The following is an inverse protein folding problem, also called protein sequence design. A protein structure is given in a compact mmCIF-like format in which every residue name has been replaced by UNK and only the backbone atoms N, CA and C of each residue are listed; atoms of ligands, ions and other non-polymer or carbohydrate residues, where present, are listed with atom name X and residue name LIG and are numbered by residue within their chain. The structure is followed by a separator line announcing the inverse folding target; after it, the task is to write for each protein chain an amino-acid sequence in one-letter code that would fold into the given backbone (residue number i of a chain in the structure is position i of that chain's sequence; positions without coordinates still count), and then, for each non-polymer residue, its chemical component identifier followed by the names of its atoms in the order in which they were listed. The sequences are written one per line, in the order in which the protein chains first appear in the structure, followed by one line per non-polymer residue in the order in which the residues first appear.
data_IF_819394923037
#
_entry.id   IF_819394923037
#
_cell.length_a   1.000
_cell.length_b   1.000
_cell.length_c   1.000
_cell.angle_alpha   90.00
_cell.angle_beta   90.00
_cell.angle_gamma   90.00
#
_symmetry.space_group_name_H-M   'P 1'
#
loop_
_entity.id
_entity.type
_entity.pdbx_description
1 polymer ?
#
# COMPACT_ATOMS: atom_id res chain seq x y z
N UNK A 1 -48.17 -38.21 -34.60
CA UNK A 1 -47.41 -38.75 -33.60
C UNK A 1 -47.56 -37.99 -32.59
N UNK A 2 -47.75 -38.77 -31.22
CA UNK A 2 -47.59 -38.37 -29.86
C UNK A 2 -47.75 -37.00 -29.39
N UNK A 3 -49.09 -37.05 -28.65
CA UNK A 3 -49.15 -35.60 -27.30
C UNK A 3 -48.06 -35.74 -26.36
N UNK A 4 -47.60 -34.81 -25.99
CA UNK A 4 -47.58 -34.37 -24.42
C UNK A 4 -47.88 -32.81 -23.83
N UNK A 5 -48.77 -32.43 -23.18
CA UNK A 5 -49.30 -31.09 -22.61
C UNK A 5 -49.65 -31.46 -21.12
N UNK A 6 -48.74 -31.09 -20.17
CA UNK A 6 -48.48 -31.02 -18.69
C UNK A 6 -48.33 -29.41 -18.08
N UNK A 7 -49.85 -29.06 -17.57
CA UNK A 7 -49.92 -28.08 -16.82
C UNK A 7 -49.31 -28.30 -15.07
N UNK A 8 -48.76 -27.54 -13.93
CA UNK A 8 -49.54 -27.40 -12.99
C UNK A 8 -48.80 -26.21 -12.51
N UNK A 9 -49.62 -25.16 -11.77
CA UNK A 9 -49.05 -23.74 -11.29
C UNK A 9 -49.15 -24.69 -8.97
N UNK A 10 -47.78 -24.07 -8.57
CA UNK A 10 -47.49 -23.72 -7.12
C UNK A 10 -46.83 -22.37 -6.55
N UNK A 11 -47.48 -22.08 -6.41
CA UNK A 11 -47.75 -20.71 -5.61
C UNK A 11 -46.91 -21.50 -3.94
N UNK A 12 -46.14 -20.61 -2.91
CA UNK A 12 -46.22 -20.71 -1.67
C UNK A 12 -46.11 -19.70 -0.81
N UNK A 13 -47.18 -19.16 -0.66
CA UNK A 13 -47.40 -18.43 0.60
C UNK A 13 -46.98 -18.94 1.90
N UNK A 14 -46.21 -18.32 2.39
CA UNK A 14 -45.96 -18.46 4.24
C UNK A 14 -45.81 -17.28 4.46
N UNK A 15 -46.80 -16.80 5.20
CA UNK A 15 -46.63 -15.75 6.47
C UNK A 15 -47.00 -16.08 7.37
N UNK A 16 -46.30 -15.87 8.38
CA UNK A 16 -46.84 -15.86 9.94
C UNK A 16 -45.82 -15.19 11.02
N UNK A 17 -45.87 -14.13 11.51
CA UNK A 17 -44.68 -13.47 12.39
C UNK A 17 -44.72 -13.81 13.59
N UNK A 18 -43.64 -13.15 14.95
CA UNK A 18 -44.21 -13.43 15.81
C UNK A 18 -42.74 -12.76 17.20
N UNK A 19 -42.93 -11.86 17.59
CA UNK A 19 -41.81 -12.15 18.73
C UNK A 19 -41.73 -12.15 20.40
N UNK A 20 -40.62 -12.33 21.21
CA UNK A 20 -40.37 -12.77 22.47
C UNK A 20 -39.94 -14.02 22.35
N UNK A 21 -38.99 -14.67 23.31
CA UNK A 21 -38.00 -14.18 24.32
C UNK A 21 -37.37 -14.92 24.86
N UNK A 22 -35.98 -15.45 25.07
CA UNK A 22 -35.22 -15.31 26.26
C UNK A 22 -35.35 -17.29 26.20
N UNK A 23 -34.44 -18.28 26.40
CA UNK A 23 -34.01 -18.14 27.45
C UNK A 23 -32.13 -19.44 27.28
N UNK A 24 -30.99 -19.02 27.81
CA UNK A 24 -29.56 -19.04 27.39
C UNK A 24 -29.66 -20.98 27.72
N UNK A 25 -28.58 -21.47 27.23
CA UNK A 25 -27.27 -22.16 27.63
C UNK A 25 -26.70 -22.47 26.57
N UNK A 26 -25.20 -22.53 26.57
CA UNK A 26 -23.70 -22.19 26.32
C UNK A 26 -23.41 -23.38 25.53
N UNK A 27 -22.34 -23.12 24.29
CA UNK A 27 -21.55 -23.10 23.77
C UNK A 27 -20.48 -22.46 23.32
N UNK A 28 -19.67 -21.58 23.50
CA UNK A 28 -18.24 -20.97 22.50
C UNK A 28 -17.95 -22.01 21.84
N UNK A 29 -17.92 -21.44 20.57
CA UNK A 29 -16.72 -22.03 19.87
C UNK A 29 -16.28 -20.85 18.92
N UNK A 30 -15.04 -20.45 19.65
CA UNK A 30 -14.85 -19.29 18.52
C UNK A 30 -14.44 -19.41 17.08
N UNK A 31 -14.70 -19.07 16.18
CA UNK A 31 -14.18 -18.57 14.99
C UNK A 31 -14.21 -17.16 14.08
N UNK A 32 -13.37 -17.03 14.31
CA UNK A 32 -13.04 -15.50 13.79
C UNK A 32 -13.23 -14.93 12.56
N UNK A 33 -14.69 -14.25 12.69
CA UNK A 33 -15.25 -13.36 11.17
C UNK A 33 -13.90 -12.46 11.49
N UNK A 34 -12.86 -12.52 10.37
CA UNK A 34 -12.40 -11.23 10.29
C UNK A 34 -13.21 -10.21 9.57
N UNK A 35 -13.58 -9.22 9.65
CA UNK A 35 -14.38 -8.32 9.66
C UNK A 35 -13.80 -7.78 8.19
N UNK A 36 -14.41 -8.19 6.76
CA UNK A 36 -14.26 -7.82 5.82
C UNK A 36 -14.79 -6.28 5.61
N UNK A 37 -13.95 -5.43 5.98
CA UNK A 37 -14.35 -3.81 5.99
C UNK A 37 -14.86 -3.79 4.18
N UNK A 38 -16.14 -3.87 3.96
CA UNK A 38 -16.44 -3.18 2.75
C UNK A 38 -16.37 -1.72 2.51
N UNK A 39 -15.01 -1.26 1.89
CA UNK A 39 -15.24 0.13 1.64
C UNK A 39 -16.24 0.03 0.51
N UNK A 40 -17.13 1.14 0.92
CA UNK A 40 -18.03 1.65 0.14
C UNK A 40 -17.16 2.68 -0.57
N UNK A 41 -17.46 2.36 -2.21
CA UNK A 41 -16.39 3.30 -2.60
C UNK A 41 -17.30 4.08 -3.77
N UNK A 42 -17.10 5.80 -2.92
CA UNK A 42 -17.61 6.55 -3.65
C UNK A 42 -16.20 7.30 -3.47
N UNK A 43 -15.92 7.42 -5.08
CA UNK A 43 -14.14 8.47 -5.72
C UNK A 43 -14.46 8.67 -6.91
N UNK A 44 -14.90 9.78 -7.31
CA UNK A 44 -14.36 10.45 -8.54
C UNK A 44 -14.13 9.71 -10.04
N UNK A 45 -14.81 9.05 -11.00
CA UNK A 45 -13.94 7.72 -11.39
C UNK A 45 -13.00 8.42 -12.48
N UNK A 46 -11.91 9.12 -12.27
CA UNK A 46 -11.61 9.48 -13.84
C UNK A 46 -10.86 8.19 -14.62
N UNK A 47 -11.40 8.04 -15.53
CA UNK A 47 -11.71 6.67 -16.83
C UNK A 47 -10.89 7.27 -17.61
N UNK A 48 -9.17 7.55 -17.53
CA UNK A 48 -8.52 7.95 -18.99
C UNK A 48 -7.24 6.73 -18.36
N UNK A 49 -7.10 6.10 -19.96
CA UNK A 49 -6.02 4.97 -19.84
C UNK A 49 -4.46 5.72 -19.91
N UNK A 50 -3.76 5.23 -19.43
CA UNK A 50 -2.02 5.74 -19.07
C UNK A 50 -1.21 4.87 -19.78
N UNK A 51 -0.41 6.04 -20.37
CA UNK A 51 0.47 4.82 -21.02
C UNK A 51 1.43 4.57 -19.96
N UNK A 52 2.55 3.64 -21.22
CA UNK A 52 3.60 2.90 -19.66
C UNK A 52 4.61 4.04 -18.92
N UNK A 53 5.03 4.85 -19.60
CA UNK A 53 5.67 6.53 -19.58
C UNK A 53 5.45 6.74 -18.39
N UNK A 54 4.04 7.18 -18.34
CA UNK A 54 3.39 7.53 -16.69
C UNK A 54 3.30 6.98 -15.80
N UNK A 55 3.54 5.76 -15.93
CA UNK A 55 3.10 5.03 -15.04
C UNK A 55 4.94 4.52 -14.31
N UNK A 56 6.14 4.48 -15.20
CA UNK A 56 7.62 4.65 -14.54
C UNK A 56 7.63 5.70 -13.90
N UNK A 57 6.89 6.91 -14.06
CA UNK A 57 7.23 7.69 -13.12
C UNK A 57 7.01 7.38 -11.53
N UNK A 58 5.61 6.46 -11.45
CA UNK A 58 5.22 6.66 -10.15
C UNK A 58 5.94 5.46 -9.27
N UNK A 59 5.83 6.42 -8.01
CA UNK A 59 6.64 5.02 -6.58
C UNK A 59 6.37 3.67 -6.35
N UNK A 60 5.23 3.41 -6.64
CA UNK A 60 5.00 2.01 -6.69
C UNK A 60 4.74 1.35 -7.98
N UNK A 61 5.38 2.14 -9.21
CA UNK A 61 5.79 1.14 -10.24
C UNK A 61 7.02 0.29 -10.40
N UNK A 62 7.99 0.49 -9.45
CA UNK A 62 8.91 -0.70 -9.73
C UNK A 62 8.88 -1.68 -8.89
N UNK A 63 7.78 -1.59 -7.34
CA UNK A 63 7.17 -2.61 -6.54
C UNK A 63 6.27 -3.43 -7.50
N UNK A 64 5.98 -3.00 -8.05
CA UNK A 64 4.65 -3.38 -9.31
C UNK A 64 4.79 -4.43 -10.48
N UNK A 65 6.05 -3.62 -11.37
CA UNK A 65 6.42 -4.24 -12.06
C UNK A 65 7.53 -5.42 -11.64
N UNK A 66 7.70 -5.57 -10.18
CA UNK A 66 8.51 -6.94 -9.95
C UNK A 66 7.20 -7.87 -9.23
N UNK A 67 6.15 -7.74 -9.41
CA UNK A 67 5.16 -8.64 -9.04
C UNK A 67 4.12 -8.90 -9.69
N UNK A 68 4.19 -7.67 -11.31
CA UNK A 68 3.25 -8.44 -12.33
C UNK A 68 4.01 -7.99 -13.00
N UNK A 69 3.81 -8.66 -14.70
CA UNK A 69 4.65 -8.64 -15.66
C UNK A 69 3.88 -7.11 -16.35
N UNK A 70 3.72 -6.01 -16.34
CA UNK A 70 2.93 -4.88 -16.49
C UNK A 70 2.94 -4.46 -17.85
N UNK A 71 3.83 -4.98 -19.06
CA UNK A 71 3.92 -4.59 -20.20
C UNK A 71 2.89 -6.22 -20.92
N UNK A 72 2.17 -6.91 -20.37
CA UNK A 72 0.81 -7.29 -20.59
C UNK A 72 0.10 -6.79 -20.58
N UNK A 73 -0.22 -5.76 -19.84
CA UNK A 73 -1.57 -5.51 -19.48
C UNK A 73 -1.55 -4.06 -19.99
N UNK A 74 -2.85 -3.36 -20.38
CA UNK A 74 -3.23 -2.18 -20.46
C UNK A 74 -3.73 -1.20 -18.79
N UNK A 75 -3.30 -0.08 -18.80
CA UNK A 75 -2.93 0.51 -17.34
C UNK A 75 -4.24 1.49 -17.44
N UNK A 76 -4.81 1.45 -16.57
CA UNK A 76 -6.25 2.57 -16.00
C UNK A 76 -5.99 3.25 -14.98
N UNK A 77 -5.91 4.56 -14.62
CA UNK A 77 -5.68 4.89 -13.33
C UNK A 77 -7.20 5.06 -13.05
N UNK A 78 -8.11 4.62 -12.32
CA UNK A 78 -9.57 5.11 -12.08
C UNK A 78 -9.43 5.80 -10.68
N UNK A 79 -8.53 5.95 -10.01
CA UNK A 79 -8.85 6.98 -8.84
C UNK A 79 -7.15 7.48 -8.72
N UNK A 80 -7.57 8.82 -8.29
CA UNK A 80 -5.76 9.38 -8.52
C UNK A 80 -6.56 10.68 -7.16
N UNK A 81 -6.29 10.37 -6.07
CA UNK A 81 -6.00 11.98 -5.18
C UNK A 81 -5.05 12.10 -4.04
N UNK A 82 -5.02 13.23 -3.24
CA UNK A 82 -4.38 13.61 -2.09
C UNK A 82 -3.83 11.76 -1.28
N UNK A 83 -5.05 11.45 -1.03
CA UNK A 83 -4.82 9.89 -0.09
C UNK A 83 -4.28 8.49 -0.50
N UNK A 84 -4.93 8.34 -1.92
CA UNK A 84 -4.56 7.03 -2.73
C UNK A 84 -5.01 7.26 -4.14
N UNK A 85 -3.75 6.37 -4.63
CA UNK A 85 -4.06 5.84 -6.16
C UNK A 85 -4.83 4.24 -6.37
N UNK A 86 -5.59 4.37 -7.28
CA UNK A 86 -5.90 3.13 -7.45
C UNK A 86 -6.07 3.09 -9.45
N UNK A 87 -5.33 1.79 -9.42
CA UNK A 87 -4.67 1.08 -11.10
C UNK A 87 -5.29 -0.15 -11.17
N UNK A 88 -5.90 -0.14 -12.18
CA UNK A 88 -6.16 -1.11 -12.78
C UNK A 88 -5.59 -1.94 -14.25
N UNK A 89 -5.55 -3.14 -14.55
CA UNK A 89 -4.53 -3.16 -15.15
C UNK A 89 -5.20 -4.81 -15.90
N UNK A 90 -6.06 -4.05 -17.23
CA UNK A 90 -6.67 -5.07 -17.84
C UNK A 90 -5.61 -5.90 -19.32
N UNK A 91 -6.21 -7.00 -19.28
CA UNK A 91 -5.66 -8.28 -20.68
C UNK A 91 -6.01 -7.61 -21.64
N UNK A 92 -5.51 -8.08 -22.74
CA UNK A 92 -5.32 -7.83 -24.05
C UNK A 92 -7.07 -7.48 -24.60
N UNK A 93 -8.15 -8.58 -24.04
CA UNK A 93 -9.45 -8.89 -23.57
C UNK A 93 -10.06 -7.54 -23.34
N UNK A 94 -9.40 -6.74 -23.08
CA UNK A 94 -9.95 -5.74 -21.91
C UNK A 94 -10.54 -5.87 -20.35
N UNK A 95 -10.57 -7.28 -20.04
CA UNK A 95 -10.70 -7.82 -18.61
C UNK A 95 -10.02 -7.51 -17.54
N UNK A 96 -10.32 -6.82 -16.59
CA UNK A 96 -9.68 -6.55 -15.24
C UNK A 96 -9.01 -8.04 -14.90
N UNK A 97 -7.26 -7.50 -14.87
CA UNK A 97 -6.55 -8.97 -14.19
C UNK A 97 -6.10 -8.72 -12.92
N UNK A 98 -5.91 -7.35 -12.84
CA UNK A 98 -5.27 -6.64 -11.26
C UNK A 98 -6.00 -5.57 -11.02
N UNK A 99 -5.88 -4.85 -9.54
CA UNK A 99 -5.97 -4.14 -9.44
C UNK A 99 -4.89 -3.77 -8.03
N UNK A 100 -4.70 -2.33 -8.52
CA UNK A 100 -3.42 -1.78 -7.22
C UNK A 100 -4.19 -0.88 -6.34
N UNK A 101 -3.84 -0.86 -4.86
CA UNK A 101 -3.98 0.22 -4.41
C UNK A 101 -2.89 0.80 -3.69
N UNK A 102 -2.76 1.94 -3.98
CA UNK A 102 -1.46 2.87 -3.13
C UNK A 102 -1.92 3.83 -2.24
N UNK A 103 -2.07 3.85 -1.01
CA UNK A 103 -2.03 4.73 0.01
C UNK A 103 -0.71 5.67 0.25
N UNK A 104 -1.04 7.04 -0.22
CA UNK A 104 -0.10 7.69 -0.38
C UNK A 104 0.37 8.13 1.25
N UNK A 105 -0.64 8.25 1.68
CA UNK A 105 0.01 8.44 3.16
C UNK A 105 0.48 7.82 4.26
N UNK A 106 0.58 6.41 3.89
CA UNK A 106 1.43 5.38 4.42
C UNK A 106 2.50 4.81 3.38
N UNK A 107 2.26 5.36 2.13
CA UNK A 107 3.57 4.59 0.84
C UNK A 107 3.28 2.84 0.81
N UNK A 108 1.94 2.74 1.07
CA UNK A 108 1.61 1.24 1.34
C UNK A 108 1.35 0.71 -0.29
N UNK A 109 1.83 -0.13 -0.54
CA UNK A 109 1.26 -0.33 -2.12
C UNK A 109 0.38 -1.71 -2.01
N UNK A 110 -0.79 -1.99 -2.23
CA UNK A 110 -1.91 -3.23 -2.33
C UNK A 110 -1.83 -3.58 -3.52
N UNK A 111 -1.57 -5.23 -4.07
CA UNK A 111 -1.80 -5.75 -5.21
C UNK A 111 -2.85 -6.38 -4.96
N UNK A 112 -3.99 -6.51 -6.38
CA UNK A 112 -4.90 -7.41 -6.33
C UNK A 112 -4.83 -8.48 -7.34
N UNK A 113 -5.01 -9.58 -7.39
CA UNK A 113 -5.49 -10.66 -8.76
C UNK A 113 -7.19 -10.91 -8.54
N UNK A 114 -8.18 -10.45 -9.57
CA UNK A 114 -8.82 -10.89 -9.45
C UNK A 114 -9.50 -12.47 -9.63
N UNK A 115 -8.57 -12.78 -9.61
CA UNK A 115 -8.58 -14.40 -9.91
C UNK A 115 -8.06 -15.02 -8.56
N UNK A 116 -6.83 -14.81 -8.52
CA UNK A 116 -5.75 -15.48 -7.48
C UNK A 116 -6.15 -14.14 -5.96
N UNK A 117 -6.43 -13.28 -6.05
CA UNK A 117 -6.75 -12.79 -4.30
C UNK A 117 -5.67 -11.97 -4.08
N UNK A 118 -5.73 -11.65 -3.05
CA UNK A 118 -4.39 -10.73 -2.50
C UNK A 118 -3.21 -11.11 -3.05
N UNK A 119 -2.39 -10.79 -3.77
CA UNK A 119 -0.94 -10.99 -4.08
C UNK A 119 0.17 -9.97 -3.38
N UNK A 120 0.19 -8.88 -3.06
CA UNK A 120 1.28 -8.02 -2.40
C UNK A 120 0.26 -6.89 -1.72
N UNK A 121 0.87 -6.85 -0.34
CA UNK A 121 0.26 -5.57 0.62
C UNK A 121 1.42 -5.20 1.71
N UNK A 122 2.45 -4.29 1.48
CA UNK A 122 3.30 -3.99 2.08
C UNK A 122 3.74 -2.34 2.20
N UNK A 123 4.32 -1.71 3.19
CA UNK A 123 5.02 -0.46 2.76
C UNK A 123 5.82 -0.88 2.10
N UNK A 124 6.28 0.60 0.83
CA UNK A 124 6.82 0.33 -0.43
C UNK A 124 7.93 1.44 0.39
N UNK A 125 9.18 1.28 0.12
CA UNK A 125 9.95 2.87 0.32
C UNK A 125 9.76 3.20 -0.74
N UNK A 126 9.34 4.52 -1.00
CA UNK A 126 9.17 4.96 -2.43
C UNK A 126 11.23 5.20 -3.20
N UNK A 127 11.20 4.09 -4.00
CA UNK A 127 12.11 4.26 -4.64
C UNK A 127 12.43 5.57 -5.27
N UNK A 128 12.78 6.67 -4.59
CA UNK A 128 13.70 7.91 -4.91
C UNK A 128 14.85 6.99 -5.21
N UNK A 129 15.06 7.59 -6.79
CA UNK A 129 15.78 6.32 -7.72
C UNK A 129 17.18 7.48 -6.66
N UNK A 130 17.76 6.41 -6.24
CA UNK A 130 19.27 6.98 -5.79
C UNK A 130 19.95 5.15 -5.73
N UNK A 131 19.27 4.60 -6.71
CA UNK A 131 20.41 3.32 -6.36
C UNK A 131 22.25 4.27 -7.68
N UNK A 132 22.94 5.16 -6.50
CA UNK A 132 23.76 5.82 -6.72
C UNK A 132 24.67 4.96 -5.47
N UNK A 133 25.76 3.82 -6.01
CA UNK A 133 26.64 3.43 -5.77
C UNK A 133 27.28 4.40 -4.15
N UNK A 134 27.89 3.40 -3.11
CA UNK A 134 27.20 4.30 -1.47
C UNK A 134 28.73 5.62 -1.96
N UNK A 135 28.06 6.77 -1.68
CA UNK A 135 27.93 8.04 -2.22
C UNK A 135 28.96 7.85 -0.40
N UNK A 136 29.98 8.03 -0.35
CA UNK A 136 31.12 7.93 0.57
C UNK A 136 30.93 9.07 1.28
N UNK A 137 30.28 9.16 2.51
CA UNK A 137 30.02 10.58 3.46
C UNK A 137 28.44 10.74 3.68
N UNK A 138 28.71 12.05 4.50
CA UNK A 138 27.42 12.81 4.54
C UNK A 138 27.63 13.54 3.79
N UNK A 139 26.38 14.10 2.89
CA UNK A 139 25.88 15.09 2.30
C UNK A 139 25.58 16.66 3.21
N UNK A 140 25.88 17.93 2.46
CA UNK A 140 26.59 18.77 3.15
C UNK A 140 24.72 19.25 3.34
N UNK A 141 23.82 18.60 2.80
CA UNK A 141 22.50 18.94 3.19
C UNK A 141 21.81 17.99 4.70
N UNK A 142 22.37 16.86 4.41
CA UNK A 142 22.20 16.31 5.31
C UNK A 142 22.65 16.59 6.84
N UNK A 143 24.20 17.05 6.80
CA UNK A 143 25.12 17.46 8.00
C UNK A 143 24.78 18.75 8.35
N UNK A 144 23.83 19.68 7.73
CA UNK A 144 23.07 20.30 8.34
C UNK A 144 21.92 20.47 8.43
N UNK A 145 20.82 19.14 9.06
CA UNK A 145 19.86 19.01 8.90
C UNK A 145 19.79 18.72 10.63
N UNK A 146 18.93 19.11 11.62
CA UNK A 146 18.57 19.20 13.00
C UNK A 146 18.83 18.01 13.68
N UNK A 147 18.60 16.73 12.64
CA UNK A 147 18.73 15.37 12.92
C UNK A 147 20.41 14.78 13.25
N UNK A 148 21.33 15.17 12.62
CA UNK A 148 22.73 14.90 12.09
C UNK A 148 23.50 15.61 13.42
N UNK A 149 22.82 17.05 13.81
CA UNK A 149 23.96 17.78 14.81
C UNK A 149 23.49 16.88 15.98
N UNK A 150 22.18 16.46 15.99
CA UNK A 150 22.14 15.69 17.26
C UNK A 150 22.84 14.76 17.74
N UNK A 151 22.64 13.84 16.45
CA UNK A 151 23.51 12.51 16.80
C UNK A 151 25.06 12.94 16.95
N UNK A 152 25.64 13.66 16.24
CA UNK A 152 26.87 13.61 16.06
C UNK A 152 27.91 14.80 16.99
N UNK A 153 26.49 15.24 17.86
CA UNK A 153 27.05 15.91 19.05
C UNK A 153 27.45 14.83 20.28
N UNK A 154 26.66 13.67 19.86
CA UNK A 154 27.09 12.11 20.76
C UNK A 154 27.76 11.08 20.07
N UNK A 155 27.74 11.18 19.03
CA UNK A 155 28.47 10.25 18.03
C UNK A 155 29.18 10.41 17.06
N UNK A 156 30.43 10.03 17.00
CA UNK A 156 31.51 10.22 16.14
C UNK A 156 30.81 9.37 14.56
N UNK A 157 30.55 10.08 13.72
CA UNK A 157 29.61 9.93 12.31
C UNK A 157 30.59 9.82 11.16
N UNK A 158 32.28 10.08 11.79
CA UNK A 158 33.44 10.04 10.16
C UNK A 158 33.28 9.09 9.41
N UNK A 159 33.09 7.40 10.04
CA UNK A 159 32.54 6.77 9.48
C UNK A 159 31.68 6.35 8.91
N UNK A 160 30.38 7.16 8.49
CA UNK A 160 29.35 6.91 8.34
C UNK A 160 29.18 7.53 7.23
N UNK A 161 27.87 6.64 6.09
CA UNK A 161 27.03 7.32 5.18
C UNK A 161 25.59 7.83 5.78
N UNK A 162 24.84 8.39 5.49
CA UNK A 162 23.79 8.66 5.41
C UNK A 162 23.06 8.84 4.33
N UNK A 163 21.89 8.13 4.36
CA UNK A 163 20.94 7.57 3.64
C UNK A 163 19.52 8.41 4.07
N UNK A 164 18.85 9.42 3.21
CA UNK A 164 17.39 10.21 3.47
C UNK A 164 16.44 8.86 3.30
N UNK A 165 16.10 8.26 3.83
CA UNK A 165 15.03 7.22 3.24
C UNK A 165 13.20 7.64 3.47
N UNK A 166 13.25 8.58 3.88
CA UNK A 166 11.45 9.52 3.69
C UNK A 166 11.93 10.68 4.19
N UNK A 167 11.46 11.85 3.22
CA UNK A 167 11.27 13.27 3.63
C UNK A 167 9.87 13.87 2.80
N UNK A 168 9.27 14.24 3.91
CA UNK A 168 7.88 15.12 3.42
C UNK A 168 7.35 16.08 4.75
N UNK A 169 6.26 16.80 4.69
CA UNK A 169 5.73 17.75 5.50
C UNK A 169 5.87 17.40 6.54
N UNK A 170 5.57 16.12 6.98
CA UNK A 170 5.70 15.76 8.61
C UNK A 170 6.90 15.20 9.21
N UNK A 171 7.59 14.71 8.42
CA UNK A 171 8.95 13.90 9.18
C UNK A 171 9.77 13.38 7.95
N UNK A 172 10.51 13.51 8.57
CA UNK A 172 12.05 12.85 8.02
C UNK A 172 12.84 11.35 8.87
N UNK A 173 13.16 11.00 8.10
CA UNK A 173 13.97 9.43 8.09
C UNK A 173 15.00 9.28 7.72
N UNK A 174 16.35 9.72 8.32
CA UNK A 174 17.84 9.25 7.94
C UNK A 174 18.02 7.82 8.65
N UNK A 175 18.72 7.28 7.74
CA UNK A 175 19.85 5.84 8.18
C UNK A 175 21.41 6.24 8.05
N UNK A 176 21.83 5.93 9.21
CA UNK A 176 23.42 6.24 9.16
C UNK A 176 23.57 4.68 9.04
N UNK A 177 24.72 4.37 8.03
CA UNK A 177 25.19 3.49 8.11
C UNK A 177 26.67 3.05 7.57
N UNK A 178 27.17 2.03 8.36
CA UNK A 178 28.50 2.22 8.82
C UNK A 178 29.79 1.62 7.07
N UNK A 179 30.93 1.43 7.05
CA UNK A 179 31.51 0.87 5.75
C UNK A 179 30.83 0.15 5.05
N UNK A 180 30.57 -1.08 6.14
CA UNK A 180 30.17 -2.36 5.51
C UNK A 180 29.00 -1.75 4.72
N UNK A 181 28.13 -0.84 5.01
CA UNK A 181 26.72 -0.68 4.42
C UNK A 181 25.52 -1.24 5.41
N UNK A 182 25.83 -1.83 6.97
CA UNK A 182 25.00 -1.52 7.68
C UNK A 182 24.06 -0.85 8.52
N UNK A 183 22.83 -0.66 8.68
CA UNK A 183 22.53 1.11 9.79
C UNK A 183 22.72 0.37 11.23
N UNK A 184 23.54 1.28 11.01
CA UNK A 184 23.54 1.64 13.29
C UNK A 184 22.73 2.70 13.89
N UNK A 185 22.57 3.20 13.25
CA UNK A 185 21.49 4.67 13.63
C UNK A 185 20.71 5.04 12.89
N UNK A 186 19.21 5.26 13.21
CA UNK A 186 18.15 5.83 12.28
C UNK A 186 17.59 6.96 13.36
N UNK A 187 17.70 8.21 12.54
CA UNK A 187 17.19 9.03 13.01
C UNK A 187 15.24 9.51 12.56
N UNK A 188 14.35 9.97 13.12
CA UNK A 188 13.00 9.85 12.70
C UNK A 188 12.94 12.01 13.51
N UNK A 189 12.66 12.93 12.45
CA UNK A 189 12.74 14.17 13.12
C UNK A 189 11.07 14.12 12.89
N UNK A 190 10.20 14.65 13.88
CA UNK A 190 8.86 14.94 13.42
C UNK A 190 9.13 16.99 13.28
N UNK A 191 8.80 17.05 12.18
CA UNK A 191 8.80 18.36 11.41
C UNK A 191 8.12 19.71 12.65
N UNK A 192 6.69 19.36 12.56
CA UNK A 192 6.00 20.26 13.14
C UNK A 192 6.40 20.26 14.94
N UNK A 193 6.55 19.48 15.22
CA UNK A 193 7.22 19.77 16.75
C UNK A 193 9.19 20.18 17.04
N UNK A 194 9.57 19.51 16.06
CA UNK A 194 10.74 19.67 16.41
C UNK A 194 11.96 18.68 17.13
N UNK A 195 11.58 17.67 17.15
CA UNK A 195 11.39 16.30 18.00
C UNK A 195 12.41 15.59 17.00
N UNK A 196 13.68 15.18 17.40
CA UNK A 196 14.36 14.11 17.03
C UNK A 196 14.10 12.99 18.33
N UNK A 197 14.22 11.71 16.94
CA UNK A 197 14.30 10.42 18.23
C UNK A 197 15.18 9.71 17.29
N UNK A 198 16.52 9.28 18.10
CA UNK A 198 17.82 8.50 17.65
C UNK A 198 17.43 6.95 18.20
N UNK A 199 17.72 5.91 17.36
CA UNK A 199 17.27 4.47 17.67
C UNK A 199 18.80 3.60 17.55
N UNK A 200 19.37 3.18 18.31
CA UNK A 200 20.50 2.48 17.44
C UNK A 200 19.71 0.83 16.75
N UNK A 201 20.46 0.73 16.29
CA UNK A 201 19.87 -0.21 14.97
C UNK A 201 20.88 -1.58 14.99
#
# INVERSE_FOLDING_TARGET
MKTILITTIGALLLTAGGVTGIHADRAEAANQNVAVSNYSQQGDRYNNNVSTEDLTSLPEYKTLAAKVDVSKYSAQIVVDNLQKRVIVLKDMNGRERYKTVFVKTQNRLKIVDYKGGMIFNKVISGVTDNETQPASGISDEVAESVEYKKLSATTDLSDYSAQVVEDNLYKRIILFKDANGHVKFKTIYVKKTGFVKIINV
#
